data_IF_027467935146
#
_entry.id   IF_027467935146
#
_cell.length_a   1.000
_cell.length_b   1.000
_cell.length_c   1.000
_cell.angle_alpha   90.00
_cell.angle_beta   90.00
_cell.angle_gamma   90.00
#
_symmetry.space_group_name_H-M   'P 1'
#
loop_
_entity.id
_entity.type
_entity.pdbx_description
1 polymer ?
#
# COMPACT_ATOMS: atom_id res chain seq x y z
N UNK A 1 -19.46 -1.64 27.96
CA UNK A 1 -19.76 -3.30 27.14
C UNK A 1 -17.88 -3.57 26.77
N UNK A 2 -18.28 -4.97 26.06
CA UNK A 2 -17.11 -5.46 25.93
C UNK A 2 -16.27 -5.54 25.51
N UNK A 3 -16.81 -4.11 24.04
CA UNK A 3 -15.43 -3.67 23.04
C UNK A 3 -15.36 -2.34 23.57
N UNK A 4 -15.91 -1.53 24.96
CA UNK A 4 -15.18 -0.31 25.89
C UNK A 4 -13.69 -0.81 26.34
N UNK A 5 -13.92 -2.14 27.58
CA UNK A 5 -12.79 -2.91 28.00
C UNK A 5 -11.86 -3.29 27.09
N UNK A 6 -12.32 -3.78 25.70
CA UNK A 6 -11.29 -4.41 25.20
C UNK A 6 -9.94 -3.25 24.26
N UNK A 7 -10.82 -2.24 23.53
CA UNK A 7 -10.75 -1.32 22.82
C UNK A 7 -9.48 -0.85 23.40
N UNK A 8 -9.25 -0.33 24.76
CA UNK A 8 -7.91 -0.02 25.17
C UNK A 8 -6.47 -0.88 25.13
N UNK A 9 -6.54 -2.01 25.19
CA UNK A 9 -5.55 -2.87 25.13
C UNK A 9 -4.99 -2.77 24.15
N UNK A 10 -5.89 -2.76 22.97
CA UNK A 10 -5.86 -3.03 21.53
C UNK A 10 -5.57 -2.71 20.46
N UNK A 11 -6.07 -1.09 20.62
CA UNK A 11 -5.75 -0.03 19.83
C UNK A 11 -4.07 0.78 19.31
N UNK A 12 -3.23 0.14 20.67
CA UNK A 12 -1.61 0.64 20.34
C UNK A 12 -0.66 -0.96 19.78
N UNK A 13 -1.63 -1.56 19.22
CA UNK A 13 -0.66 -3.32 19.00
C UNK A 13 -0.29 -2.63 17.52
N UNK A 14 0.69 -2.36 17.28
CA UNK A 14 1.60 -2.20 16.23
C UNK A 14 1.29 -2.95 14.91
N UNK A 15 1.20 -4.59 15.20
CA UNK A 15 0.76 -5.26 14.51
C UNK A 15 -0.82 -5.09 13.66
N UNK A 16 -1.77 -4.45 14.27
CA UNK A 16 -3.34 -4.53 14.13
C UNK A 16 -3.13 -2.99 13.42
N UNK A 17 -3.51 -3.24 11.99
CA UNK A 17 -3.59 -1.91 11.51
C UNK A 17 -5.32 -1.21 11.20
N UNK A 18 -6.25 -1.78 10.86
CA UNK A 18 -7.81 -1.59 11.47
C UNK A 18 -8.71 -2.30 12.31
N UNK A 19 -9.27 -2.19 13.36
CA UNK A 19 -10.27 -2.98 14.19
C UNK A 19 -11.97 -2.38 13.64
N UNK A 20 -12.48 -3.55 13.34
CA UNK A 20 -13.94 -3.18 12.82
C UNK A 20 -14.99 -3.83 13.53
N UNK A 21 -15.75 -3.08 13.91
CA UNK A 21 -17.20 -3.39 15.16
C UNK A 21 -18.15 -3.69 14.60
N UNK A 22 -18.43 -4.69 14.82
CA UNK A 22 -19.79 -5.21 14.23
C UNK A 22 -20.64 -5.23 16.06
N UNK A 23 -21.85 -4.48 15.58
CA UNK A 23 -22.87 -4.59 16.57
C UNK A 23 -23.91 -4.24 16.06
N UNK A 24 -24.92 -5.10 16.61
CA UNK A 24 -25.95 -4.87 16.37
C UNK A 24 -27.53 -4.44 17.29
N UNK A 25 -26.90 -3.81 18.46
CA UNK A 25 -27.51 -2.94 19.51
C UNK A 25 -27.04 -1.59 18.80
N UNK A 26 -27.61 -0.42 18.79
CA UNK A 26 -27.36 0.55 18.78
C UNK A 26 -26.80 1.65 19.51
N UNK A 27 -26.52 0.79 21.13
CA UNK A 27 -25.79 1.58 21.94
C UNK A 27 -24.31 1.75 21.69
N UNK A 28 -23.75 1.51 20.85
CA UNK A 28 -21.96 1.64 20.93
C UNK A 28 -21.70 2.69 19.75
N UNK A 29 -22.88 3.25 18.80
CA UNK A 29 -22.56 4.30 17.48
C UNK A 29 -22.04 5.75 17.88
N UNK A 30 -21.60 6.22 18.94
CA UNK A 30 -21.33 7.47 19.64
C UNK A 30 -19.82 7.88 19.70
N UNK A 31 -19.20 7.66 20.67
CA UNK A 31 -18.19 7.84 21.06
C UNK A 31 -16.42 7.11 21.10
N UNK A 32 -16.17 5.91 20.64
CA UNK A 32 -15.17 5.20 20.39
C UNK A 32 -14.50 5.47 19.25
N UNK A 33 -15.52 5.53 17.71
CA UNK A 33 -14.97 5.37 16.54
C UNK A 33 -14.40 6.87 15.93
N UNK A 34 -14.28 7.87 17.01
CA UNK A 34 -13.81 9.58 16.70
C UNK A 34 -12.67 9.29 17.75
N UNK A 35 -12.40 8.30 18.56
CA UNK A 35 -11.50 8.55 20.01
C UNK A 35 -10.22 7.84 19.15
N UNK A 36 -10.57 6.87 18.27
CA UNK A 36 -9.61 5.81 18.30
C UNK A 36 -9.03 5.32 16.64
N UNK A 37 -8.15 6.42 15.84
CA UNK A 37 -7.67 6.16 14.65
C UNK A 37 -7.73 4.80 14.12
N UNK A 38 -7.70 3.75 14.75
CA UNK A 38 -7.73 2.27 13.41
C UNK A 38 -9.04 1.83 14.25
N UNK A 39 -10.57 2.30 14.53
CA UNK A 39 -11.64 1.98 14.84
C UNK A 39 -12.50 2.41 14.01
N UNK A 40 -12.89 1.13 13.24
CA UNK A 40 -14.26 1.43 12.35
C UNK A 40 -15.20 1.09 12.90
N UNK A 41 -16.47 1.48 12.21
CA UNK A 41 -17.53 1.03 12.42
C UNK A 41 -18.55 2.20 13.66
N UNK A 42 -19.62 1.44 14.59
CA UNK A 42 -20.02 0.27 14.38
C UNK A 42 -21.36 -0.25 12.94
N UNK A 43 -20.95 -0.99 12.91
CA UNK A 43 -21.57 -1.89 11.87
C UNK A 43 -23.00 -2.71 11.85
N UNK A 44 -23.75 -2.04 11.41
CA UNK A 44 -25.44 -3.05 11.80
C UNK A 44 -25.60 -4.44 11.29
N UNK A 45 -24.46 -4.12 10.25
CA UNK A 45 -24.67 -5.23 8.88
C UNK A 45 -23.15 -6.12 8.57
N UNK A 46 -23.19 -7.27 8.48
CA UNK A 46 -21.31 -8.27 8.28
C UNK A 46 -21.24 -7.81 6.81
N UNK A 47 -22.05 -7.68 6.23
CA UNK A 47 -22.16 -7.02 4.80
C UNK A 47 -21.55 -5.72 4.18
N UNK A 48 -21.84 -5.01 5.56
CA UNK A 48 -21.31 -3.46 5.13
C UNK A 48 -19.74 -3.38 5.73
N UNK A 49 -19.54 -4.12 6.55
CA UNK A 49 -17.76 -5.11 7.30
C UNK A 49 -16.99 -5.36 5.72
N UNK A 50 -17.50 -6.29 5.16
CA UNK A 50 -17.40 -7.00 4.18
C UNK A 50 -16.67 -5.71 2.69
N UNK A 51 -17.87 -4.99 2.33
CA UNK A 51 -17.58 -3.58 1.47
C UNK A 51 -16.56 -2.91 2.22
N UNK A 52 -16.34 -2.36 3.12
CA UNK A 52 -15.05 -1.52 3.65
C UNK A 52 -14.23 -2.74 4.12
N UNK A 53 -13.91 -3.42 4.08
CA UNK A 53 -13.02 -4.38 4.24
C UNK A 53 -12.47 -4.85 2.34
N UNK A 54 -13.16 -4.62 1.83
CA UNK A 54 -12.72 -4.92 0.23
C UNK A 54 -12.55 -3.31 -0.33
N UNK A 55 -12.78 -2.35 0.65
CA UNK A 55 -12.07 -1.13 -0.08
C UNK A 55 -11.23 -1.09 0.50
N UNK A 56 -10.74 -1.43 1.35
CA UNK A 56 -9.48 -0.77 2.69
C UNK A 56 -8.52 -2.27 2.02
N UNK A 57 -8.95 -3.33 1.38
CA UNK A 57 -7.44 -4.14 0.76
C UNK A 57 -7.42 -3.18 -0.60
N UNK A 58 -8.08 -3.35 -0.93
CA UNK A 58 -7.56 -2.40 -2.37
C UNK A 58 -6.71 -0.77 -2.42
N UNK A 59 -7.09 -0.69 -1.25
CA UNK A 59 -6.74 0.82 -1.13
C UNK A 59 -5.04 -0.02 -0.08
N UNK A 60 -5.06 -0.93 0.41
CA UNK A 60 -3.43 -1.02 0.67
C UNK A 60 -2.90 -1.54 -0.28
N UNK A 61 -3.46 -2.51 -0.85
CA UNK A 61 -2.32 -2.39 -2.64
C UNK A 61 -1.49 -1.74 -3.46
N UNK A 62 -2.82 -0.69 -3.38
CA UNK A 62 -2.20 1.05 -3.55
C UNK A 62 -1.18 1.21 -3.25
N UNK A 63 -1.14 1.34 -2.11
CA UNK A 63 -0.90 2.08 -0.55
C UNK A 63 0.40 1.43 -0.80
N UNK A 64 0.77 0.22 -1.71
CA UNK A 64 2.32 -0.88 -1.44
C UNK A 64 3.02 -0.16 -1.96
N UNK A 65 2.49 1.06 -3.08
CA UNK A 65 3.40 1.45 -4.11
C UNK A 65 3.77 3.02 -3.94
N UNK A 66 4.16 3.61 -3.09
CA UNK A 66 4.47 4.84 -3.16
C UNK A 66 5.87 4.87 -3.30
N UNK A 67 6.55 5.19 -4.00
CA UNK A 67 7.73 5.48 -4.35
C UNK A 67 7.69 7.02 -4.08
N UNK A 68 8.23 7.17 -2.74
CA UNK A 68 8.33 9.16 -2.04
C UNK A 68 9.93 8.86 -2.51
N UNK A 69 10.26 10.00 -3.15
CA UNK A 69 11.74 10.55 -3.22
C UNK A 69 12.32 11.66 -2.65
N UNK A 70 11.25 12.36 -1.91
CA UNK A 70 11.31 13.29 -0.94
C UNK A 70 11.04 12.94 0.45
N UNK A 71 12.32 13.66 1.01
CA UNK A 71 12.32 12.74 2.44
C UNK A 71 10.86 13.85 3.33
N UNK A 72 10.32 13.20 3.89
CA UNK A 72 9.10 13.87 4.82
C UNK A 72 9.90 14.60 6.55
N UNK A 73 9.91 15.10 5.98
CA UNK A 73 10.46 15.80 7.38
C UNK A 73 9.64 16.69 7.89
N UNK A 74 8.69 16.37 8.80
CA UNK A 74 8.02 17.23 9.57
C UNK A 74 8.50 18.51 10.01
N UNK A 75 9.65 19.03 9.94
CA UNK A 75 10.15 20.07 10.32
C UNK A 75 10.88 20.85 9.02
N UNK A 76 10.77 20.78 8.32
CA UNK A 76 11.16 22.10 7.41
C UNK A 76 10.57 23.60 7.54
N UNK A 77 11.00 23.96 8.36
CA UNK A 77 11.32 25.29 8.56
C UNK A 77 13.27 25.31 8.52
N UNK A 78 12.91 26.32 7.61
CA UNK A 78 14.53 27.06 7.39
C UNK A 78 15.57 25.65 6.51
N UNK A 79 14.56 25.27 5.55
CA UNK A 79 15.99 24.38 4.68
C UNK A 79 15.71 25.36 3.18
N UNK A 80 17.03 25.70 2.89
CA UNK A 80 17.50 26.32 1.51
C UNK A 80 16.98 25.67 0.37
N UNK A 81 15.97 26.36 -0.19
CA UNK A 81 14.49 25.86 -1.62
C UNK A 81 15.89 25.55 -2.88
N UNK A 82 17.04 26.58 -2.47
CA UNK A 82 18.25 26.66 -3.53
C UNK A 82 19.10 25.08 -3.27
N UNK A 83 18.96 24.34 -2.47
CA UNK A 83 19.77 22.90 -2.33
C UNK A 83 18.63 22.05 -2.78
N UNK A 84 18.99 21.51 -4.24
CA UNK A 84 18.40 20.00 -4.74
C UNK A 84 18.94 19.13 -4.04
N UNK A 85 17.50 18.72 -3.25
CA UNK A 85 17.43 17.64 -1.95
C UNK A 85 18.51 16.62 -3.75
N UNK A 86 19.94 15.94 -2.54
CA UNK A 86 20.33 14.60 -3.81
C UNK A 86 19.81 13.41 -4.16
N UNK A 87 18.54 13.43 -3.29
CA UNK A 87 16.92 12.50 -3.48
C UNK A 87 16.08 13.25 -5.05
N UNK A 88 16.33 14.54 -5.20
CA UNK A 88 15.94 14.61 -6.44
C UNK A 88 17.28 14.07 -7.60
N UNK A 89 18.27 14.20 -7.27
CA UNK A 89 19.11 13.87 -8.46
C UNK A 89 18.63 12.38 -8.40
N UNK A 90 19.10 11.43 -7.67
CA UNK A 90 18.57 10.32 -7.64
C UNK A 90 17.55 9.77 -8.37
N UNK A 91 16.21 10.95 -7.99
CA UNK A 91 15.55 10.55 -8.79
C UNK A 91 15.34 10.63 -10.29
N UNK A 92 15.82 11.98 -10.59
CA UNK A 92 15.93 12.01 -12.16
C UNK A 92 17.11 11.36 -12.86
N UNK A 93 17.85 10.91 -12.56
CA UNK A 93 18.89 9.40 -13.34
C UNK A 93 18.01 8.27 -13.26
N UNK A 94 17.37 7.89 -12.41
CA UNK A 94 16.60 6.51 -12.23
C UNK A 94 15.54 6.74 -13.20
N UNK A 95 14.77 8.37 -13.39
CA UNK A 95 13.93 8.64 -14.34
C UNK A 95 14.56 8.62 -15.23
N UNK A 96 15.53 8.54 -15.83
CA UNK A 96 15.71 8.76 -17.27
C UNK A 96 16.60 7.64 -17.48
N UNK A 97 17.04 6.57 -16.64
CA UNK A 97 17.34 4.97 -16.57
C UNK A 97 16.17 4.48 -16.83
N UNK A 98 14.67 4.59 -16.50
CA UNK A 98 13.80 4.02 -16.21
C UNK A 98 13.16 4.05 -18.13
N UNK A 99 12.72 5.56 -18.11
CA UNK A 99 11.75 6.22 -19.30
C UNK A 99 13.01 6.17 -20.69
N UNK A 100 14.47 6.70 -20.91
CA UNK A 100 14.95 6.41 -22.19
C UNK A 100 15.78 5.31 -22.50
N UNK A 101 15.10 3.88 -21.60
CA UNK A 101 15.76 3.08 -22.09
C UNK A 101 14.71 2.44 -23.31
N UNK A 102 14.78 2.04 -24.41
CA UNK A 102 13.85 1.38 -25.19
C UNK A 102 13.90 0.05 -24.75
N UNK A 103 12.77 -0.19 -24.03
CA UNK A 103 12.27 -1.68 -23.69
C UNK A 103 11.33 -2.42 -24.93
N UNK A 104 12.09 -3.35 -25.24
CA UNK A 104 11.20 -4.25 -26.58
C UNK A 104 11.20 -5.57 -25.30
N UNK A 105 10.09 -5.94 -26.50
CA UNK A 105 9.55 -7.59 -25.62
C UNK A 105 11.31 -8.59 -25.12
N UNK A 106 11.81 -8.28 -26.06
CA UNK A 106 13.03 -9.27 -25.11
C UNK A 106 13.36 -8.18 -23.37
N UNK A 107 13.77 -7.66 -23.36
CA UNK A 107 13.95 -6.45 -22.06
C UNK A 107 12.96 -7.38 -20.97
N UNK A 108 11.43 -7.20 -21.37
CA UNK A 108 10.45 -8.39 -20.55
C UNK A 108 10.69 -9.58 -20.11
N UNK A 109 10.95 -10.86 -21.51
CA UNK A 109 10.82 -11.78 -20.99
C UNK A 109 12.83 -11.94 -20.79
N UNK A 110 13.58 -11.17 -20.26
CA UNK A 110 14.86 -11.22 -19.51
C UNK A 110 14.61 -10.80 -18.39
N UNK A 111 13.74 -9.85 -17.63
CA UNK A 111 13.01 -9.52 -16.86
C UNK A 111 12.11 -10.51 -15.82
N UNK A 112 11.51 -11.46 -16.29
CA UNK A 112 10.71 -12.50 -16.23
C UNK A 112 11.92 -13.36 -15.59
N UNK A 113 12.77 -13.79 -16.65
CA UNK A 113 13.59 -14.91 -16.42
C UNK A 113 14.31 -14.54 -15.19
N UNK A 114 14.76 -13.23 -15.01
CA UNK A 114 15.82 -13.02 -13.51
C UNK A 114 14.71 -13.18 -12.48
N UNK A 115 13.34 -12.37 -12.61
CA UNK A 115 12.42 -12.62 -11.58
C UNK A 115 12.40 -14.43 -10.58
N UNK A 116 12.03 -15.12 -11.99
CA UNK A 116 12.04 -16.63 -11.83
C UNK A 116 13.15 -17.09 -10.76
N UNK A 117 14.31 -16.58 -11.63
CA UNK A 117 15.55 -16.91 -10.90
C UNK A 117 15.81 -16.39 -9.47
N UNK A 118 15.10 -15.79 -8.92
CA UNK A 118 15.18 -14.85 -7.66
C UNK A 118 14.12 -15.27 -6.83
N UNK A 119 12.73 -16.14 -7.21
CA UNK A 119 12.32 -16.44 -6.67
C UNK A 119 11.79 -18.00 -6.60
N UNK A 120 13.12 -18.74 -6.99
CA UNK A 120 12.93 -20.11 -7.24
C UNK A 120 12.18 -20.93 -6.20
N UNK A 121 12.16 -20.51 -4.82
CA UNK A 121 11.86 -21.43 -3.61
C UNK A 121 10.71 -20.58 -3.33
N UNK A 122 10.38 -19.43 -3.55
CA UNK A 122 8.44 -19.18 -3.64
C UNK A 122 7.71 -18.85 -4.54
N UNK A 123 6.70 -20.06 -4.56
CA UNK A 123 5.47 -20.01 -5.33
C UNK A 123 5.05 -19.32 -5.50
N UNK A 124 4.53 -18.21 -4.39
CA UNK A 124 3.53 -16.95 -4.80
C UNK A 124 4.06 -16.13 -5.51
N UNK A 125 5.22 -15.81 -5.36
CA UNK A 125 6.07 -14.94 -6.55
C UNK A 125 6.25 -15.58 -7.46
N UNK A 126 5.82 -16.64 -7.83
CA UNK A 126 6.44 -16.82 -9.58
C UNK A 126 5.00 -17.10 -9.98
N UNK A 127 3.86 -17.64 -9.45
CA UNK A 127 2.65 -17.26 -9.56
C UNK A 127 2.36 -15.54 -9.66
N UNK A 128 2.49 -14.57 -8.93
CA UNK A 128 2.43 -13.08 -9.44
C UNK A 128 3.55 -13.06 -10.81
N UNK A 129 4.52 -13.50 -10.56
CA UNK A 129 5.45 -13.24 -12.22
C UNK A 129 4.60 -14.00 -13.22
N UNK A 130 4.19 -15.32 -13.40
CA UNK A 130 2.95 -15.77 -14.35
C UNK A 130 2.24 -14.70 -14.70
N UNK A 131 1.19 -13.94 -13.76
CA UNK A 131 0.57 -13.48 -13.92
C UNK A 131 1.03 -11.91 -14.90
N UNK A 132 1.87 -11.36 -14.19
CA UNK A 132 2.97 -9.98 -15.26
C UNK A 132 2.97 -10.59 -16.34
N UNK A 133 3.86 -12.02 -17.03
CA UNK A 133 4.24 -12.29 -17.96
C UNK A 133 3.08 -12.22 -18.93
N UNK A 134 1.53 -12.97 -18.34
CA UNK A 134 0.66 -13.13 -18.96
C UNK A 134 -0.24 -12.05 -19.64
N UNK A 135 -0.48 -11.09 -18.25
CA UNK A 135 -1.65 -9.99 -18.45
C UNK A 135 -0.57 -9.03 -19.34
N UNK A 136 0.87 -8.76 -19.27
CA UNK A 136 1.85 -7.50 -19.56
C UNK A 136 1.15 -7.61 -20.97
N UNK A 137 1.20 -6.11 -21.50
CA UNK A 137 0.75 -5.93 -23.03
C UNK A 137 1.51 -4.40 -23.63
N UNK A 138 2.33 -4.77 -24.27
CA UNK A 138 2.72 -3.19 -24.55
C UNK A 138 1.84 -2.02 -25.36
N UNK A 139 0.84 -1.84 -25.85
CA UNK A 139 0.22 -1.05 -25.55
C UNK A 139 -0.94 -0.46 -24.66
N UNK A 140 -0.59 -0.67 -23.56
CA UNK A 140 -1.10 -0.85 -22.27
C UNK A 140 0.13 0.11 -21.26
N UNK A 141 1.28 -0.43 -21.47
CA UNK A 141 2.51 -0.09 -21.06
C UNK A 141 2.31 1.65 -20.53
N UNK A 142 2.91 2.40 -19.76
CA UNK A 142 3.24 3.81 -19.71
C UNK A 142 4.43 3.87 -20.57
N UNK A 143 4.71 5.09 -21.18
CA UNK A 143 5.30 5.20 -22.09
C UNK A 143 5.91 6.74 -21.91
#
# INVERSE_FOLDING_TARGET
>A
SLCEELIPFVHDISQLDTIYIFDTDKVIAGEYTNKWSKVKGPYLQILSICEVLEQDIKQCNRNDTPVSFVPLNENTTDQDLNQLDPSFMYTEIFKEILLKNQYNQKSIEDFVTFCRQQYDANPLMLETVDEFERDYNDKSSIK
#
